data_IF_731700662603
#
_entry.id   IF_731700662603
#
_cell.length_a   1.000
_cell.length_b   1.000
_cell.length_c   1.000
_cell.angle_alpha   90.00
_cell.angle_beta   90.00
_cell.angle_gamma   90.00
#
_symmetry.space_group_name_H-M   'P 1'
#
loop_
_entity.id
_entity.type
_entity.pdbx_description
1 polymer ?
#
# COMPACT_ATOMS: atom_id res chain seq x y z
N UNK A 1 23.49 45.08 22.73
CA UNK A 1 24.32 43.93 22.90
C UNK A 1 22.48 42.93 21.89
N UNK A 2 22.70 42.85 20.54
CA UNK A 2 21.25 41.75 20.41
C UNK A 2 21.75 40.04 20.06
N UNK A 3 21.09 39.29 20.80
CA UNK A 3 21.58 38.17 20.45
C UNK A 3 20.20 37.75 19.53
N UNK A 4 20.64 37.58 18.10
CA UNK A 4 20.17 36.77 17.91
C UNK A 4 19.53 35.17 18.14
N UNK A 5 18.38 35.25 17.49
CA UNK A 5 17.84 33.72 17.81
C UNK A 5 17.90 33.10 16.44
N UNK A 6 18.67 32.33 16.46
CA UNK A 6 18.77 31.64 15.09
C UNK A 6 18.05 30.28 15.29
N UNK A 7 17.04 30.56 14.59
CA UNK A 7 15.60 29.41 14.60
C UNK A 7 16.40 28.32 13.64
N UNK A 8 16.28 26.98 13.75
CA UNK A 8 16.76 25.95 12.60
C UNK A 8 15.92 25.78 11.64
N UNK A 9 16.02 26.27 10.63
CA UNK A 9 15.50 25.88 9.44
C UNK A 9 15.64 24.50 9.34
N UNK A 10 14.20 23.81 9.46
CA UNK A 10 14.21 22.45 8.54
C UNK A 10 13.54 22.09 8.21
N UNK A 11 13.68 22.12 6.81
CA UNK A 11 12.48 21.70 5.52
C UNK A 11 12.08 20.37 5.53
N UNK A 12 11.59 19.94 6.64
CA UNK A 12 10.75 18.66 7.12
C UNK A 12 9.14 18.92 7.34
N UNK A 13 9.43 20.13 8.42
CA UNK A 13 7.98 20.42 9.31
C UNK A 13 7.28 21.16 7.74
N UNK A 14 7.26 21.89 7.25
CA UNK A 14 6.83 22.78 6.34
C UNK A 14 5.75 21.77 5.47
N UNK A 15 5.82 20.69 5.21
CA UNK A 15 5.54 19.39 4.43
C UNK A 15 4.41 19.40 5.15
N UNK A 16 4.67 18.82 6.59
CA UNK A 16 3.67 18.13 7.65
C UNK A 16 2.89 19.77 7.71
N UNK A 17 2.77 20.52 8.00
CA UNK A 17 1.74 21.44 8.51
C UNK A 17 0.98 21.94 7.26
N UNK A 18 1.70 22.17 5.65
CA UNK A 18 0.84 21.71 4.85
C UNK A 18 -0.12 20.82 4.55
N UNK A 19 0.54 19.58 4.64
CA UNK A 19 -0.46 18.29 4.81
C UNK A 19 -1.43 18.71 5.67
N UNK A 20 -0.93 19.29 7.05
CA UNK A 20 -2.53 19.32 7.39
C UNK A 20 -3.52 20.61 7.95
N UNK A 21 -2.82 21.37 7.17
CA UNK A 21 -3.80 22.82 6.75
C UNK A 21 -4.73 22.52 5.69
N UNK A 22 -4.23 21.79 4.71
CA UNK A 22 -4.67 20.94 3.26
C UNK A 22 -5.92 20.42 3.91
N UNK A 23 -5.86 19.50 4.56
CA UNK A 23 -6.96 18.32 4.82
C UNK A 23 -7.86 19.13 5.99
N UNK A 24 -7.04 20.21 6.91
CA UNK A 24 -8.24 20.90 7.45
C UNK A 24 -9.47 21.77 6.70
N UNK A 25 -8.45 22.24 5.60
CA UNK A 25 -9.40 23.19 4.37
C UNK A 25 -10.40 22.17 3.64
N UNK A 26 -10.13 21.61 3.45
CA UNK A 26 -11.00 20.27 2.73
C UNK A 26 -11.87 19.46 3.81
N UNK A 27 -11.44 19.76 4.94
CA UNK A 27 -12.79 19.03 6.02
C UNK A 27 -13.52 20.19 5.97
N UNK A 28 -13.39 21.41 6.25
CA UNK A 28 -13.86 22.62 6.49
C UNK A 28 -14.65 23.04 5.22
N UNK A 29 -14.52 22.52 3.94
CA UNK A 29 -15.17 22.92 3.09
C UNK A 29 -16.24 22.07 2.65
N UNK A 30 -16.04 20.23 3.24
CA UNK A 30 -16.56 19.27 2.73
C UNK A 30 -17.97 19.56 4.25
N UNK A 31 -17.65 20.54 5.22
CA UNK A 31 -18.82 20.60 6.23
C UNK A 31 -19.35 21.99 5.56
N UNK A 32 -19.15 22.63 5.51
CA UNK A 32 -19.94 23.91 4.80
C UNK A 32 -20.91 23.63 3.24
N UNK A 33 -20.61 22.61 2.90
CA UNK A 33 -21.24 22.37 1.30
C UNK A 33 -22.35 21.80 2.07
N UNK A 34 -21.96 20.70 3.04
CA UNK A 34 -22.98 19.92 3.70
C UNK A 34 -24.48 20.70 4.28
N UNK A 35 -23.68 21.35 5.23
CA UNK A 35 -24.40 22.62 5.75
C UNK A 35 -25.69 23.37 4.42
N UNK A 36 -24.54 23.91 3.15
CA UNK A 36 -25.86 24.27 2.48
C UNK A 36 -26.67 24.11 1.48
N UNK A 37 -26.12 22.46 1.26
CA UNK A 37 -27.66 21.42 1.34
C UNK A 37 -28.09 20.74 1.65
N UNK A 38 -28.17 21.25 3.14
CA UNK A 38 -29.27 21.06 4.20
C UNK A 38 -30.02 22.65 4.13
N UNK A 39 -29.69 23.65 3.75
CA UNK A 39 -30.37 25.05 3.76
C UNK A 39 -31.25 25.02 2.92
N UNK A 40 -30.84 24.22 1.23
CA UNK A 40 -31.32 24.57 -0.11
C UNK A 40 -32.61 23.05 -0.36
N UNK A 41 -32.90 22.28 0.57
CA UNK A 41 -33.69 21.68 0.35
C UNK A 41 -35.56 22.00 1.51
N UNK A 42 -35.42 23.17 1.19
CA UNK A 42 -37.13 23.65 1.95
C UNK A 42 -38.04 23.17 1.53
N UNK A 43 -38.16 22.15 0.10
CA UNK A 43 -39.28 21.66 -0.86
C UNK A 43 -40.01 20.42 -1.13
N UNK A 44 -39.00 19.55 -0.45
CA UNK A 44 -39.04 18.06 -0.40
C UNK A 44 -38.40 17.50 0.79
N UNK A 45 -39.50 17.07 1.92
CA UNK A 45 -38.97 16.12 2.63
C UNK A 45 -39.03 15.10 2.89
N UNK A 46 -39.15 14.32 1.38
CA UNK A 46 -38.49 12.96 1.37
C UNK A 46 -37.13 12.68 0.50
N UNK A 47 -37.36 13.81 0.15
CA UNK A 47 -35.91 13.49 -0.90
C UNK A 47 -34.47 13.96 0.26
N UNK A 48 -34.59 14.57 1.42
CA UNK A 48 -33.84 14.73 2.22
C UNK A 48 -33.37 13.29 3.17
N UNK A 49 -34.86 12.92 3.63
CA UNK A 49 -34.95 11.82 4.39
C UNK A 49 -33.88 10.39 3.59
N UNK A 50 -34.35 9.83 2.65
CA UNK A 50 -33.58 9.48 1.47
C UNK A 50 -32.13 9.58 1.14
N UNK A 51 -31.61 10.68 1.19
CA UNK A 51 -30.30 11.24 1.24
C UNK A 51 -29.47 11.15 2.48
N UNK A 52 -30.27 10.87 3.51
CA UNK A 52 -29.40 11.08 5.23
C UNK A 52 -29.30 9.42 5.08
N UNK A 53 -30.33 8.67 4.45
CA UNK A 53 -30.41 7.60 4.55
C UNK A 53 -29.80 6.58 3.70
N UNK A 54 -29.39 7.05 2.33
CA UNK A 54 -28.19 6.91 1.46
C UNK A 54 -26.67 7.28 2.37
N UNK A 55 -26.70 8.27 2.65
CA UNK A 55 -25.07 8.72 3.55
C UNK A 55 -25.18 8.26 4.54
N UNK A 56 -25.82 7.98 5.53
CA UNK A 56 -26.09 6.75 6.60
C UNK A 56 -25.33 5.21 5.80
N UNK A 57 -25.85 4.78 4.91
CA UNK A 57 -25.37 3.44 4.56
C UNK A 57 -23.93 3.42 3.86
N UNK A 58 -23.65 5.25 3.23
CA UNK A 58 -22.11 4.98 2.67
C UNK A 58 -21.47 5.11 3.59
N UNK A 59 -21.58 6.32 5.19
CA UNK A 59 -20.93 6.18 6.63
C UNK A 59 -20.69 4.80 6.90
N UNK A 60 -21.91 4.14 6.88
CA UNK A 60 -21.85 2.90 7.88
C UNK A 60 -20.58 1.64 6.76
N UNK A 61 -20.91 2.01 5.64
CA UNK A 61 -19.74 1.17 5.00
C UNK A 61 -18.11 1.78 5.04
N UNK A 62 -17.71 3.15 5.65
CA UNK A 62 -16.71 3.37 6.36
C UNK A 62 -16.02 2.95 7.43
N UNK A 63 -17.22 2.95 8.65
CA UNK A 63 -16.98 2.58 9.92
C UNK A 63 -16.97 0.83 9.96
N UNK A 64 -16.14 0.25 9.97
CA UNK A 64 -15.71 -1.23 10.43
C UNK A 64 -15.71 -1.79 11.86
N UNK A 65 -17.23 -1.95 12.17
CA UNK A 65 -17.46 -2.68 13.59
C UNK A 65 -16.70 -3.78 13.91
N UNK A 66 -16.89 -3.72 15.62
CA UNK A 66 -15.26 -4.56 16.54
C UNK A 66 -15.79 -6.24 15.66
N UNK A 67 -17.20 -6.24 15.48
CA UNK A 67 -17.23 -7.69 15.36
C UNK A 67 -16.63 -8.06 14.15
N UNK A 68 -16.62 -7.14 13.31
CA UNK A 68 -16.45 -7.20 11.39
C UNK A 68 -14.59 -7.41 11.39
N UNK A 69 -14.08 -6.42 12.74
CA UNK A 69 -13.05 -6.78 12.66
C UNK A 69 -12.02 -7.97 12.91
N UNK A 70 -13.13 -8.09 14.27
CA UNK A 70 -12.25 -9.61 14.82
C UNK A 70 -12.82 -11.05 14.41
N UNK A 71 -14.00 -11.04 13.02
CA UNK A 71 -14.30 -12.03 12.39
C UNK A 71 -12.78 -11.99 11.23
N UNK A 72 -12.49 -10.56 10.60
CA UNK A 72 -11.82 -10.76 9.35
C UNK A 72 -10.18 -10.92 9.92
N UNK A 73 -9.97 -11.05 11.68
CA UNK A 73 -8.93 -11.72 11.65
C UNK A 73 -8.90 -13.21 11.92
N UNK A 74 -10.08 -13.43 12.81
CA UNK A 74 -9.96 -14.77 12.88
C UNK A 74 -10.16 -15.97 12.15
N UNK A 75 -10.94 -15.50 10.40
CA UNK A 75 -11.07 -15.78 9.04
C UNK A 75 -9.47 -15.88 8.35
N UNK A 76 -8.89 -14.81 8.88
CA UNK A 76 -7.32 -14.74 8.31
C UNK A 76 -6.51 -15.46 9.15
N UNK A 77 -6.47 -15.60 10.40
CA UNK A 77 -5.70 -16.56 11.61
C UNK A 77 -5.43 -18.05 11.02
N UNK A 78 -7.60 -18.40 11.12
CA UNK A 78 -7.61 -19.65 10.41
C UNK A 78 -7.36 -19.97 9.17
N UNK A 79 -7.10 -19.39 8.06
CA UNK A 79 -6.93 -19.86 6.59
C UNK A 79 -5.62 -18.87 6.46
N UNK A 80 -4.57 -18.79 7.17
CA UNK A 80 -2.87 -18.64 7.11
C UNK A 80 -2.11 -19.29 6.34
N UNK A 81 -2.19 -20.46 6.65
CA UNK A 81 -1.53 -21.17 6.13
C UNK A 81 -1.86 -21.45 3.98
N UNK A 82 -3.08 -21.05 3.87
CA UNK A 82 -3.69 -21.29 2.61
C UNK A 82 -3.10 -19.95 2.24
N UNK A 83 -3.00 -18.63 3.11
CA UNK A 83 -2.83 -17.38 1.97
C UNK A 83 -1.42 -17.52 2.01
N UNK A 84 -0.49 -18.17 2.68
CA UNK A 84 1.07 -18.06 2.29
C UNK A 84 1.80 -19.53 0.79
N UNK A 85 0.58 -20.22 1.05
CA UNK A 85 0.97 -21.44 0.23
C UNK A 85 0.31 -20.97 -1.36
N UNK A 86 -0.62 -20.00 -1.64
CA UNK A 86 -0.95 -19.73 -2.64
C UNK A 86 -0.19 -18.60 -3.19
N UNK A 87 0.25 -18.70 -4.63
CA UNK A 87 1.12 -17.29 -5.34
C UNK A 87 0.06 -16.32 -6.03
N UNK A 88 0.63 -15.01 -6.33
CA UNK A 88 0.30 -14.02 -7.01
C UNK A 88 -1.31 -13.58 -7.26
N UNK A 89 -1.44 -14.36 -7.64
CA UNK A 89 -3.06 -13.54 -9.13
C UNK A 89 -4.08 -14.63 -8.19
N UNK A 90 -3.40 -15.71 -7.79
CA UNK A 90 -4.87 -16.29 -6.88
C UNK A 90 -4.91 -15.78 -5.27
N UNK A 91 -4.10 -14.48 -5.25
CA UNK A 91 -4.51 -14.36 -3.67
C UNK A 91 -5.70 -13.12 -3.87
N UNK A 92 -5.94 -12.20 -4.77
CA UNK A 92 -6.89 -11.89 -5.51
C UNK A 92 -8.38 -12.71 -4.85
N UNK A 93 -8.28 -13.46 -5.50
CA UNK A 93 -9.81 -14.83 -5.33
C UNK A 93 -9.57 -14.81 -3.71
N UNK A 94 -8.55 -15.72 -3.27
CA UNK A 94 -8.48 -15.73 -1.40
C UNK A 94 -9.21 -14.58 -0.80
N UNK A 95 -9.12 -13.33 -1.33
CA UNK A 95 -9.61 -12.06 -0.43
C UNK A 95 -10.95 -11.77 -1.00
N UNK A 96 -11.49 -12.43 -2.11
CA UNK A 96 -12.35 -12.20 -2.43
C UNK A 96 -13.59 -13.35 -1.29
N UNK A 97 -13.22 -14.47 -1.15
CA UNK A 97 -13.81 -15.54 -0.35
C UNK A 97 -13.60 -15.01 1.00
N UNK A 98 -12.20 -14.17 1.83
CA UNK A 98 -12.64 -13.85 2.86
C UNK A 98 -13.97 -12.84 3.24
N UNK A 99 -13.71 -12.36 1.86
CA UNK A 99 -15.05 -10.96 1.96
C UNK A 99 -16.29 -11.82 1.68
N UNK A 100 -16.68 -13.08 1.17
CA UNK A 100 -17.66 -13.55 1.36
C UNK A 100 -18.26 -14.03 2.68
N UNK A 101 -17.57 -14.78 3.26
CA UNK A 101 -17.13 -15.46 4.95
C UNK A 101 -17.69 -14.78 5.49
N UNK A 102 -16.69 -13.34 5.19
CA UNK A 102 -17.11 -12.01 6.20
C UNK A 102 -18.56 -11.44 6.11
N UNK A 103 -19.07 -11.48 4.90
CA UNK A 103 -20.22 -11.01 4.41
C UNK A 103 -21.38 -11.76 5.21
N UNK A 104 -21.43 -12.93 5.09
CA UNK A 104 -22.50 -14.09 5.32
C UNK A 104 -22.72 -14.08 6.89
N UNK A 105 -21.22 -13.91 7.77
CA UNK A 105 -21.46 -13.79 8.88
C UNK A 105 -21.94 -12.62 9.99
N UNK A 106 -21.44 -11.56 9.41
CA UNK A 106 -22.07 -10.22 9.60
C UNK A 106 -22.80 -8.76 9.36
N UNK A 107 -23.46 -9.76 7.88
CA UNK A 107 -24.40 -9.29 6.73
C UNK A 107 -23.87 -7.85 7.00
N UNK A 108 -22.74 -8.09 6.24
CA UNK A 108 -21.76 -6.65 5.51
C UNK A 108 -22.03 -6.75 3.76
N UNK A 109 -21.14 -5.84 3.28
CA UNK A 109 -21.00 -5.43 1.80
C UNK A 109 -20.00 -5.17 1.40
N UNK A 110 -19.06 -6.26 2.40
CA UNK A 110 -17.41 -5.76 1.65
C UNK A 110 -16.75 -6.49 0.60
N UNK A 111 -16.04 -5.71 0.02
CA UNK A 111 -15.07 -6.45 -1.07
C UNK A 111 -13.63 -6.88 -0.83
N UNK A 112 -13.15 -8.19 -1.60
CA UNK A 112 -11.66 -8.48 -1.08
C UNK A 112 -10.97 -7.41 -0.93
N UNK A 113 -10.90 -6.77 -1.48
CA UNK A 113 -9.60 -5.65 -1.76
C UNK A 113 -10.29 -4.49 -0.46
N UNK A 114 -11.10 -4.40 0.29
CA UNK A 114 -11.61 -3.64 1.15
C UNK A 114 -11.17 -4.31 2.47
N UNK A 115 -11.36 -5.92 2.67
CA UNK A 115 -10.71 -6.50 3.48
C UNK A 115 -9.22 -6.29 3.23
N UNK A 116 -9.02 -6.68 2.44
CA UNK A 116 -7.35 -6.61 2.83
C UNK A 116 -6.64 -5.58 2.65
N UNK A 117 -6.99 -4.32 2.41
CA UNK A 117 -6.37 -2.98 2.80
C UNK A 117 -6.92 -2.99 4.11
N UNK A 118 -8.02 -3.27 5.09
CA UNK A 118 -8.23 -3.05 6.40
C UNK A 118 -7.23 -3.71 7.04
N UNK A 119 -7.14 -5.39 6.63
CA UNK A 119 -6.46 -6.13 7.32
C UNK A 119 -4.96 -5.69 7.53
N UNK A 120 -4.33 -5.12 6.29
CA UNK A 120 -2.92 -4.51 6.07
C UNK A 120 -2.80 -3.50 6.73
N UNK A 121 -3.86 -2.31 6.72
CA UNK A 121 -3.72 -1.57 7.91
C UNK A 121 -3.91 -1.67 9.37
N UNK A 122 -4.15 -2.61 9.43
CA UNK A 122 -4.12 -3.71 10.85
C UNK A 122 -2.50 -4.10 11.41
N UNK A 123 -2.49 -4.64 10.62
CA UNK A 123 -0.98 -5.34 10.77
C UNK A 123 -0.14 -3.75 10.69
N UNK A 124 -0.01 -3.24 10.25
CA UNK A 124 0.71 -1.54 9.76
C UNK A 124 0.78 -0.75 11.53
N UNK A 125 -0.11 -0.73 11.89
CA UNK A 125 -0.73 0.15 12.93
C UNK A 125 0.17 -1.02 14.01
N UNK A 126 -0.45 -2.48 14.43
CA UNK A 126 0.53 -3.01 15.27
C UNK A 126 1.84 -2.89 15.12
N UNK A 127 2.71 -2.85 13.80
CA UNK A 127 4.22 -2.81 13.66
C UNK A 127 4.44 -1.10 14.35
N UNK A 128 3.36 -0.28 13.81
CA UNK A 128 4.00 0.96 14.27
C UNK A 128 3.90 1.30 15.48
N UNK A 129 2.97 0.42 16.36
CA UNK A 129 2.75 0.37 17.73
C UNK A 129 3.44 -0.48 18.82
N UNK A 130 4.37 -1.26 18.09
CA UNK A 130 5.48 -2.25 18.71
C UNK A 130 6.75 -1.04 18.52
N UNK A 131 6.65 -0.46 17.53
CA UNK A 131 8.17 0.62 17.43
C UNK A 131 8.06 1.14 18.42
N UNK A 132 6.64 2.41 18.49
CA UNK A 132 6.83 3.36 19.45
C UNK A 132 6.53 2.84 20.98
N UNK A 133 6.07 1.36 21.24
CA UNK A 133 5.54 1.61 22.86
C UNK A 133 6.94 1.29 23.04
N UNK A 134 8.17 0.98 22.32
CA UNK A 134 9.56 1.17 22.81
C UNK A 134 10.02 2.88 23.41
N UNK A 135 8.84 4.03 22.71
CA UNK A 135 9.54 5.34 22.68
C UNK A 135 8.31 6.52 24.00
N UNK A 136 7.10 5.57 24.02
CA UNK A 136 5.74 6.78 24.09
C UNK A 136 5.28 5.52 25.36
N UNK A 137 4.42 5.23 26.42
CA UNK A 137 3.45 4.37 26.92
C UNK A 137 2.06 5.38 26.71
N UNK A 138 1.83 6.26 26.59
CA UNK A 138 0.73 7.36 26.43
C UNK A 138 -0.62 6.71 25.45
N UNK A 139 -0.07 5.52 24.71
CA UNK A 139 -1.47 5.43 23.47
C UNK A 139 -1.71 4.58 23.21
N UNK A 140 -2.38 4.18 24.31
CA UNK A 140 -3.18 2.88 24.65
C UNK A 140 -4.34 2.84 23.49
N UNK A 141 -5.03 3.15 22.70
CA UNK A 141 -6.28 3.22 22.14
C UNK A 141 -6.49 2.01 20.90
N UNK A 142 -7.48 1.21 21.45
CA UNK A 142 -7.49 -0.34 20.67
C UNK A 142 -6.33 -1.28 21.01
N UNK A 143 -6.52 -1.72 22.27
CA UNK A 143 -5.60 -3.37 22.73
C UNK A 143 -6.33 -4.33 22.13
N UNK A 144 -7.78 -4.56 22.07
CA UNK A 144 -8.53 -5.48 21.88
C UNK A 144 -8.07 -6.48 20.37
N UNK A 145 -7.92 -5.89 19.32
CA UNK A 145 -7.44 -6.30 18.20
C UNK A 145 -5.79 -6.71 18.18
N UNK A 146 -4.99 -5.86 18.72
CA UNK A 146 -3.49 -5.75 19.05
C UNK A 146 -3.36 -7.94 19.63
N UNK A 147 -4.04 -8.07 21.12
CA UNK A 147 -3.21 -9.60 21.57
C UNK A 147 -3.63 -10.56 20.52
N UNK A 148 -4.69 -10.26 19.67
CA UNK A 148 -4.57 -12.04 18.64
C UNK A 148 -3.57 -11.42 17.65
N UNK A 149 -3.33 -10.09 16.86
CA UNK A 149 -1.93 -9.50 16.34
C UNK A 149 -0.88 -10.31 17.10
N UNK A 150 -0.80 -9.76 18.48
CA UNK A 150 0.48 -9.81 18.73
C UNK A 150 1.04 -11.71 18.58
N UNK A 151 0.47 -12.70 18.37
CA UNK A 151 1.04 -14.03 18.29
C UNK A 151 1.74 -14.07 16.66
N UNK A 152 1.37 -12.92 15.96
CA UNK A 152 2.36 -12.60 14.54
C UNK A 152 2.19 -13.23 13.72
N UNK A 153 0.89 -14.44 13.52
CA UNK A 153 0.44 -15.22 12.66
C UNK A 153 0.55 -15.10 10.91
N UNK A 154 0.49 -13.39 11.17
CA UNK A 154 0.59 -13.20 9.59
C UNK A 154 2.18 -13.00 9.06
N UNK A 155 2.80 -12.87 9.86
CA UNK A 155 4.41 -13.28 9.10
C UNK A 155 4.41 -14.36 8.27
N UNK A 156 5.07 -13.90 7.08
CA UNK A 156 5.79 -14.66 6.00
C UNK A 156 6.90 -15.63 6.21
N UNK A 157 5.71 -17.36 6.71
CA UNK A 157 6.71 -18.25 7.57
C UNK A 157 8.50 -18.55 6.38
N UNK A 158 8.02 -17.92 5.12
CA UNK A 158 9.36 -17.63 4.22
C UNK A 158 9.91 -16.55 3.68
N UNK A 159 9.44 -15.07 4.13
CA UNK A 159 10.16 -14.17 4.22
C UNK A 159 11.19 -14.23 3.66
N UNK A 160 12.47 -14.24 4.51
CA UNK A 160 13.93 -14.75 4.11
C UNK A 160 14.16 -15.24 2.68
N UNK A 161 13.76 -16.32 2.22
CA UNK A 161 14.06 -16.61 0.79
C UNK A 161 13.08 -15.88 0.04
N UNK A 162 11.90 -15.46 -0.43
CA UNK A 162 11.45 -14.74 -1.06
C UNK A 162 11.81 -13.53 -1.36
N UNK A 163 12.58 -12.54 -0.38
CA UNK A 163 12.92 -11.29 -0.68
C UNK A 163 14.56 -11.59 -1.46
N UNK A 164 15.52 -12.37 -1.25
CA UNK A 164 16.28 -12.93 -1.63
C UNK A 164 16.02 -12.88 -3.23
N UNK A 165 15.37 -13.74 -3.85
CA UNK A 165 15.27 -14.32 -4.71
C UNK A 165 14.54 -12.79 -5.55
N UNK A 166 13.20 -11.89 -4.89
CA UNK A 166 13.27 -10.74 -5.57
C UNK A 166 14.44 -9.86 -5.50
N UNK A 167 15.13 -9.79 -4.61
CA UNK A 167 16.29 -8.53 -4.78
C UNK A 167 17.08 -9.27 -5.99
N UNK A 168 17.50 -10.57 -5.96
CA UNK A 168 18.20 -11.31 -7.06
C UNK A 168 18.06 -10.94 -8.46
N UNK A 169 16.54 -10.81 -8.95
CA UNK A 169 15.79 -10.60 -9.83
C UNK A 169 15.97 -9.24 -9.97
N UNK A 170 15.73 -8.09 -9.61
CA UNK A 170 15.55 -6.63 -9.89
C UNK A 170 17.43 -6.90 -9.92
N UNK A 171 18.23 -6.67 -9.22
CA UNK A 171 19.79 -7.10 -9.65
C UNK A 171 19.77 -7.92 -11.12
N UNK A 172 19.39 -8.56 -11.39
CA UNK A 172 19.77 -9.50 -12.85
C UNK A 172 18.73 -8.18 -13.94
N UNK A 173 17.97 -7.96 -13.57
CA UNK A 173 17.03 -6.82 -14.48
C UNK A 173 18.38 -5.56 -14.83
N UNK A 174 18.29 -4.89 -13.18
CA UNK A 174 19.50 -3.54 -13.57
C UNK A 174 20.61 -4.03 -14.48
N UNK A 175 21.06 -4.74 -14.23
CA UNK A 175 22.46 -5.59 -15.09
C UNK A 175 22.21 -5.96 -16.75
N UNK A 176 20.76 -6.56 -17.28
CA UNK A 176 20.41 -6.43 -18.20
C UNK A 176 20.10 -5.23 -19.10
N UNK A 177 19.73 -4.05 -17.92
CA UNK A 177 19.85 -2.45 -18.56
C UNK A 177 20.82 -2.22 -19.23
N UNK A 178 22.03 -2.05 -17.92
CA UNK A 178 23.02 -1.66 -18.13
C UNK A 178 24.01 -2.14 -19.51
N UNK A 179 23.61 -3.26 -19.80
CA UNK A 179 24.44 -4.20 -20.70
C UNK A 179 23.70 -3.72 -21.91
N UNK A 180 22.68 -3.34 -22.11
CA UNK A 180 22.17 -2.46 -23.19
C UNK A 180 22.16 -0.86 -23.57
N UNK A 181 21.97 -0.67 -22.27
CA UNK A 181 22.70 1.14 -21.96
C UNK A 181 23.92 0.57 -23.11
N UNK A 182 24.74 0.08 -22.54
CA UNK A 182 26.26 0.05 -23.28
C UNK A 182 26.76 -0.45 -24.42
N UNK A 183 25.62 -1.19 -25.17
CA UNK A 183 25.80 -1.97 -26.76
C UNK A 183 25.14 -0.20 -27.50
N UNK A 184 24.02 0.29 -26.68
CA UNK A 184 23.40 1.19 -27.56
C UNK A 184 24.99 2.20 -27.76
N UNK A 185 25.42 2.32 -26.63
CA UNK A 185 27.06 3.92 -26.74
C UNK A 185 27.87 3.25 -27.48
N UNK A 186 28.25 2.19 -27.23
CA UNK A 186 29.13 1.25 -28.17
C UNK A 186 28.48 1.75 -29.91
N UNK A 187 27.64 1.26 -30.23
CA UNK A 187 27.18 1.64 -31.46
C UNK A 187 26.98 3.12 -32.13
N UNK A 188 27.17 4.11 -30.76
CA UNK A 188 27.32 4.86 -31.32
C UNK A 188 28.69 5.80 -32.02
N UNK A 189 29.83 4.86 -31.30
CA UNK A 189 30.94 5.12 -31.71
C UNK A 189 31.83 4.82 -32.75
N UNK A 190 31.23 3.55 -33.37
CA UNK A 190 31.59 2.90 -34.46
C UNK A 190 31.82 2.93 -36.44
N UNK A 191 31.04 4.70 -36.34
CA UNK A 191 30.72 4.77 -37.89
C UNK A 191 32.51 5.46 -38.07
N UNK A 192 33.58 5.14 -37.91
CA UNK A 192 34.86 5.44 -38.59
C UNK A 192 35.93 4.53 -38.40
N UNK A 193 36.43 4.20 -39.76
CA UNK A 193 37.50 3.54 -39.88
C UNK A 193 37.20 2.46 -40.45
N UNK A 194 37.65 2.39 -41.91
CA UNK A 194 38.68 1.52 -43.06
C UNK A 194 37.89 -0.05 -42.89
N UNK A 195 37.36 -0.26 -44.46
CA UNK A 195 37.24 -1.56 -44.96
C UNK A 195 38.91 -1.67 -45.67
N UNK A 196 39.55 -3.11 -45.15
CA UNK A 196 40.95 -3.19 -45.56
C UNK A 196 40.00 -4.87 -45.87
N UNK A 197 40.26 -4.76 -47.08
CA UNK A 197 40.15 -5.56 -48.08
C UNK A 197 41.64 -6.37 -47.63
N UNK A 198 41.67 -7.48 -46.88
CA UNK A 198 42.83 -8.49 -47.30
C UNK A 198 42.43 -9.38 -48.06
N UNK A 199 42.10 -9.59 -49.03
CA UNK A 199 42.59 -10.88 -49.93
C UNK A 199 43.20 -11.68 -49.30
N UNK A 200 42.41 -13.48 -49.26
CA UNK A 200 43.41 -14.11 -49.39
C UNK A 200 43.99 -14.92 -50.24
N UNK A 201 44.90 -15.07 -49.73
CA UNK A 201 45.49 -16.88 -50.86
C UNK A 201 45.98 -17.51 -49.54
N UNK A 202 45.18 -18.24 -50.19
CA UNK A 202 45.11 -20.06 -49.86
C UNK A 202 45.80 -20.44 -50.67
N UNK A 203 47.46 -21.22 -49.54
CA UNK A 203 47.76 -22.47 -50.74
C UNK A 203 48.40 -23.02 -49.13
N UNK A 204 47.89 -23.85 -48.40
CA UNK A 204 48.91 -25.45 -47.79
C UNK A 204 47.59 -26.38 -47.29
N UNK A 205 47.64 -26.87 -48.42
CA UNK A 205 47.26 -28.11 -48.56
C UNK A 205 47.55 -29.12 -49.55
N UNK A 206 48.59 -30.03 -48.28
CA UNK A 206 49.66 -31.79 -49.13
C UNK A 206 50.61 -31.23 -50.25
N UNK A 207 51.75 -31.88 -49.55
CA UNK A 207 52.31 -33.14 -49.23
C UNK A 207 53.43 -32.68 -48.37
#
# INVERSE_FOLDING_TARGET
>A
MLRKFDLPCNPRNSYVWLMITQNLIIFTLQFSLIEILIINQKKKNISFIVFIFLLIQVLKAMVWSQQEIHTLISIRKTTNQLYWNIFGRLRCIYWNNVANRLNNFCNSRYMGNQCKRKFNSLVTHYNNMELYAANDQRRKRNRIFFDELRTRFWKDPFDRHRHNVARNTRRKSDVRIRKRRREREGLKRGDGGGYVYISGNDENSRY
#
